data_IF_277260605265
#
_entry.id   IF_277260605265
#
_cell.length_a   1.000
_cell.length_b   1.000
_cell.length_c   1.000
_cell.angle_alpha   90.00
_cell.angle_beta   90.00
_cell.angle_gamma   90.00
#
_symmetry.space_group_name_H-M   'P 1'
#
loop_
_entity.id
_entity.type
_entity.pdbx_description
1 polymer ?
#
# COMPACT_ATOMS: atom_id res chain seq x y z
N UNK A 1 18.19 20.21 -40.53
CA UNK A 1 17.49 19.85 -39.24
C UNK A 1 18.00 18.22 -38.72
N UNK A 2 18.77 18.88 -37.93
CA UNK A 2 19.57 17.69 -36.53
C UNK A 2 18.55 17.41 -35.76
N UNK A 3 17.67 16.24 -35.44
CA UNK A 3 17.10 15.57 -34.13
C UNK A 3 18.15 15.66 -33.14
N UNK A 4 18.23 16.17 -32.29
CA UNK A 4 19.12 16.86 -31.29
C UNK A 4 18.20 15.04 -29.84
N UNK A 5 18.85 14.16 -29.94
CA UNK A 5 18.98 13.35 -28.95
C UNK A 5 19.03 13.68 -27.29
N UNK A 6 18.10 13.91 -26.74
CA UNK A 6 17.88 13.77 -25.91
C UNK A 6 18.20 12.65 -24.84
N UNK A 7 19.66 12.37 -24.75
CA UNK A 7 20.07 11.03 -23.74
C UNK A 7 19.76 11.90 -21.80
N UNK A 8 19.05 10.91 -21.69
CA UNK A 8 18.56 11.58 -20.45
C UNK A 8 19.75 10.96 -19.73
N UNK A 9 20.29 11.07 -18.28
CA UNK A 9 21.23 10.62 -17.77
C UNK A 9 20.72 9.99 -16.71
N UNK A 10 20.92 8.26 -16.85
CA UNK A 10 20.43 7.50 -16.07
C UNK A 10 21.47 6.80 -15.23
N UNK A 11 21.50 7.90 -13.91
CA UNK A 11 22.32 7.72 -12.86
C UNK A 11 21.70 6.31 -11.93
N UNK A 12 22.34 5.21 -12.06
CA UNK A 12 22.04 3.75 -11.50
C UNK A 12 22.65 4.06 -10.10
N UNK A 13 22.10 3.98 -9.00
CA UNK A 13 23.03 4.03 -8.02
C UNK A 13 22.42 2.56 -7.48
N UNK A 14 23.68 1.70 -7.31
CA UNK A 14 23.88 0.33 -6.57
C UNK A 14 23.96 0.58 -4.91
N UNK A 15 23.51 0.28 -4.07
CA UNK A 15 24.41 0.63 -3.03
C UNK A 15 25.14 -0.19 -2.09
N UNK A 16 26.39 0.80 -2.24
CA UNK A 16 27.52 0.08 -1.57
C UNK A 16 28.17 1.46 -0.99
N UNK A 17 27.40 2.32 -0.21
CA UNK A 17 28.23 3.19 1.08
C UNK A 17 27.09 4.37 0.72
N UNK A 18 26.74 4.33 2.15
CA UNK A 18 25.90 5.68 2.74
C UNK A 18 26.02 5.52 4.35
N UNK A 19 27.17 5.90 4.87
CA UNK A 19 27.15 5.88 5.99
C UNK A 19 28.33 7.59 7.03
N UNK A 20 27.42 8.47 7.01
CA UNK A 20 27.52 9.19 7.39
C UNK A 20 26.80 10.52 7.28
N UNK A 21 26.25 10.52 8.49
CA UNK A 21 24.54 11.53 8.85
C UNK A 21 25.16 12.28 10.13
N UNK A 22 26.15 13.74 9.89
CA UNK A 22 26.28 14.51 10.86
C UNK A 22 24.65 14.99 11.93
N UNK A 23 24.51 14.45 13.07
CA UNK A 23 23.16 14.52 13.98
C UNK A 23 23.45 16.73 14.25
N UNK A 24 22.63 17.12 14.17
CA UNK A 24 22.30 18.46 14.48
C UNK A 24 20.77 18.19 15.59
N UNK A 25 21.14 19.07 16.82
CA UNK A 25 20.45 18.95 17.55
C UNK A 25 19.56 20.48 17.72
N UNK A 26 17.89 20.06 18.36
CA UNK A 26 17.30 21.40 18.30
C UNK A 26 15.91 21.50 17.69
N UNK A 27 14.47 20.64 18.06
CA UNK A 27 13.49 21.36 18.09
C UNK A 27 12.58 20.64 19.18
N UNK A 28 12.27 21.02 20.42
CA UNK A 28 10.87 20.86 21.35
C UNK A 28 9.50 21.40 20.33
N UNK A 29 9.05 20.28 19.97
CA UNK A 29 8.02 20.25 19.83
C UNK A 29 6.42 19.28 20.79
N UNK A 30 5.52 20.13 21.02
CA UNK A 30 4.43 19.71 21.71
C UNK A 30 3.71 18.46 21.69
N UNK A 31 3.52 18.27 22.83
CA UNK A 31 3.15 16.42 23.35
C UNK A 31 1.46 16.68 23.47
N UNK A 32 0.86 17.78 22.79
CA UNK A 32 -0.60 17.23 23.02
C UNK A 32 -1.58 17.95 21.70
N UNK A 33 -1.06 17.33 20.40
CA UNK A 33 -2.19 17.13 19.42
C UNK A 33 -2.31 15.53 19.12
N UNK A 34 -1.62 14.78 19.49
CA UNK A 34 -2.39 13.23 19.61
C UNK A 34 -3.58 12.47 20.30
N UNK A 35 -3.52 13.34 20.83
CA UNK A 35 -4.94 12.41 22.11
C UNK A 35 -6.52 13.06 21.26
N UNK A 36 -5.96 14.04 21.19
CA UNK A 36 -7.54 14.94 20.76
C UNK A 36 -7.88 14.08 19.46
N UNK A 37 -7.37 13.62 18.36
CA UNK A 37 -7.55 13.00 17.51
C UNK A 37 -8.02 11.41 17.16
N UNK A 38 -7.51 11.07 18.25
CA UNK A 38 -7.57 9.76 18.58
C UNK A 38 -9.03 9.61 19.39
N UNK A 39 -9.62 10.55 20.25
CA UNK A 39 -10.73 10.04 20.46
C UNK A 39 -11.94 10.98 19.51
N UNK A 40 -11.62 11.84 18.60
CA UNK A 40 -12.63 12.44 17.84
C UNK A 40 -12.56 10.78 16.55
N UNK A 41 -11.72 10.13 16.29
CA UNK A 41 -11.85 8.62 15.45
C UNK A 41 -12.91 7.87 16.55
N UNK A 42 -12.82 7.73 17.61
CA UNK A 42 -13.19 7.20 18.85
C UNK A 42 -14.99 7.43 18.87
N UNK A 43 -15.31 8.34 18.62
CA UNK A 43 -16.56 9.23 19.03
C UNK A 43 -17.30 9.48 17.36
N UNK A 44 -16.72 8.73 16.30
CA UNK A 44 -17.13 9.08 14.99
C UNK A 44 -18.43 8.26 14.77
N UNK A 45 -19.78 9.18 14.52
CA UNK A 45 -21.07 7.93 14.80
C UNK A 45 -21.23 7.03 13.75
N UNK A 46 -20.53 7.22 12.30
CA UNK A 46 -20.21 6.14 11.58
C UNK A 46 -19.53 5.02 12.04
N UNK A 47 -18.59 5.14 13.00
CA UNK A 47 -17.71 3.92 13.68
C UNK A 47 -18.73 3.13 14.89
N UNK A 48 -19.23 3.84 15.16
CA UNK A 48 -20.19 3.04 16.41
C UNK A 48 -21.65 2.57 15.60
N UNK A 49 -21.92 2.56 14.86
CA UNK A 49 -22.95 1.90 13.90
C UNK A 49 -22.60 0.81 13.36
N UNK A 50 -21.49 0.59 13.46
CA UNK A 50 -20.64 -0.59 12.60
C UNK A 50 -20.73 -2.32 13.62
N UNK A 51 -21.22 -1.46 15.42
CA UNK A 51 -21.30 -3.13 15.89
C UNK A 51 -22.99 -3.34 16.56
N UNK A 52 -23.41 -2.93 15.36
CA UNK A 52 -25.22 -3.14 15.81
C UNK A 52 -25.73 -4.07 14.54
N UNK A 53 -25.36 -4.35 13.61
CA UNK A 53 -26.22 -4.19 12.45
C UNK A 53 -25.43 -5.03 11.12
N UNK A 54 -24.30 -6.05 11.63
CA UNK A 54 -24.14 -6.86 10.44
C UNK A 54 -24.79 -8.40 10.21
N UNK A 55 -26.43 -7.27 9.48
CA UNK A 55 -27.14 -8.02 8.97
C UNK A 55 -26.68 -8.15 7.34
N UNK A 56 -25.96 -9.17 6.89
CA UNK A 56 -25.62 -9.54 5.29
C UNK A 56 -26.83 -8.65 4.58
N UNK A 57 -25.91 -7.40 3.75
CA UNK A 57 -27.04 -7.08 2.85
C UNK A 57 -27.58 -8.24 1.80
N UNK A 58 -28.42 -8.89 1.68
CA UNK A 58 -28.73 -9.43 0.29
C UNK A 58 -29.21 -8.67 -1.00
N UNK A 59 -27.75 -8.84 -1.51
CA UNK A 59 -27.78 -7.92 -3.02
C UNK A 59 -29.43 -8.47 -3.78
N UNK A 60 -29.93 -7.50 -4.42
CA UNK A 60 -31.28 -7.71 -4.80
C UNK A 60 -30.67 -8.93 -6.01
N UNK A 61 -31.29 -9.86 -6.41
CA UNK A 61 -30.85 -10.96 -7.56
C UNK A 61 -30.54 -10.59 -8.88
N UNK A 62 -31.45 -9.36 -9.56
CA UNK A 62 -30.82 -8.33 -10.30
C UNK A 62 -29.65 -7.67 -10.35
N UNK A 63 -29.20 -6.86 -9.43
CA UNK A 63 -27.95 -6.61 -9.39
C UNK A 63 -26.69 -7.78 -9.23
N UNK A 64 -26.85 -8.91 -8.92
CA UNK A 64 -26.34 -10.04 -9.03
C UNK A 64 -26.50 -10.67 -10.41
N UNK A 65 -27.35 -10.71 -11.32
CA UNK A 65 -27.24 -11.45 -12.71
C UNK A 65 -27.08 -10.04 -13.78
N UNK A 66 -26.80 -8.71 -13.53
CA UNK A 66 -26.46 -7.60 -14.04
C UNK A 66 -24.74 -7.45 -14.23
N UNK A 67 -24.29 -7.95 -12.68
CA UNK A 67 -23.27 -8.12 -12.75
C UNK A 67 -22.16 -9.30 -13.47
N UNK A 68 -23.66 -10.38 -13.05
CA UNK A 68 -22.35 -11.80 -14.22
C UNK A 68 -22.73 -11.36 -15.94
N UNK A 69 -23.91 -10.73 -16.52
CA UNK A 69 -23.86 -10.52 -17.25
C UNK A 69 -22.65 -9.25 -17.94
N UNK A 70 -22.41 -8.40 -17.13
CA UNK A 70 -21.12 -7.48 -17.23
C UNK A 70 -19.82 -8.24 -17.43
N UNK A 71 -19.54 -8.65 -16.62
CA UNK A 71 -18.32 -10.14 -16.08
C UNK A 71 -18.46 -11.04 -17.16
N UNK A 72 -18.93 -11.22 -18.29
CA UNK A 72 -19.43 -12.12 -19.72
C UNK A 72 -19.30 -11.02 -20.55
N UNK A 73 -19.53 -9.69 -20.89
CA UNK A 73 -19.28 -8.83 -21.59
C UNK A 73 -17.91 -8.37 -21.44
N UNK A 74 -17.58 -8.07 -20.56
CA UNK A 74 -16.06 -7.38 -20.58
C UNK A 74 -14.80 -8.63 -20.80
N UNK A 75 -15.02 -9.86 -21.09
CA UNK A 75 -14.22 -10.13 -22.12
C UNK A 75 -12.74 -10.81 -21.42
N UNK A 76 -12.55 -12.21 -21.29
CA UNK A 76 -11.73 -12.42 -20.70
C UNK A 76 -11.86 -12.66 -18.82
N UNK A 77 -11.77 -13.60 -18.37
CA UNK A 77 -12.49 -13.29 -17.16
C UNK A 77 -11.17 -13.17 -15.65
N UNK A 78 -11.35 -12.21 -15.26
CA UNK A 78 -10.10 -11.84 -14.42
C UNK A 78 -9.48 -13.23 -13.29
N UNK A 79 -10.55 -13.93 -13.27
CA UNK A 79 -10.44 -15.33 -13.13
C UNK A 79 -8.93 -15.91 -13.12
N UNK A 80 -9.05 -15.73 -14.51
CA UNK A 80 -7.60 -16.07 -15.22
C UNK A 80 -6.63 -16.13 -14.74
N UNK A 81 -5.93 -14.26 -14.10
CA UNK A 81 -4.88 -13.74 -14.51
C UNK A 81 -4.27 -14.27 -12.59
N UNK A 82 -2.74 -14.71 -13.18
CA UNK A 82 -1.95 -14.78 -11.97
C UNK A 82 -2.36 -13.91 -10.44
N UNK A 83 -2.59 -13.80 -9.26
CA UNK A 83 -2.74 -13.09 -8.24
C UNK A 83 -1.37 -13.60 -7.27
N UNK A 84 -1.51 -12.21 -6.39
CA UNK A 84 -0.94 -12.16 -5.24
C UNK A 84 -1.11 -11.84 -4.07
N UNK A 85 -1.70 -13.04 -3.16
CA UNK A 85 -2.82 -13.10 -1.80
C UNK A 85 -1.92 -12.33 -1.13
N UNK A 86 -2.10 -12.11 -0.19
CA UNK A 86 -2.28 -11.05 1.43
C UNK A 86 -1.64 -11.96 2.10
N UNK A 87 -2.21 -13.62 2.23
CA UNK A 87 -2.05 -14.20 3.00
C UNK A 87 -3.10 -14.18 4.39
N UNK A 88 -4.07 -13.15 4.06
CA UNK A 88 -4.95 -12.73 5.29
C UNK A 88 -6.19 -12.56 4.59
N UNK A 89 -6.99 -13.60 5.18
CA UNK A 89 -8.41 -13.81 4.35
C UNK A 89 -8.96 -12.86 4.14
N UNK A 90 -9.29 -12.03 5.64
CA UNK A 90 -10.19 -11.54 5.04
C UNK A 90 -10.12 -10.16 4.24
N UNK A 91 -8.42 -10.27 3.92
CA UNK A 91 -8.42 -9.37 3.09
C UNK A 91 -8.61 -9.92 1.18
N UNK A 92 -8.30 -10.88 1.14
CA UNK A 92 -7.87 -11.62 0.00
C UNK A 92 -9.00 -12.05 -0.70
N UNK A 93 -10.46 -12.55 0.20
CA UNK A 93 -11.57 -12.65 -0.25
C UNK A 93 -12.46 -11.37 -0.25
N UNK A 94 -11.93 -10.12 -0.37
CA UNK A 94 -12.69 -8.69 -1.01
C UNK A 94 -12.37 -8.80 -2.57
N UNK A 95 -10.45 -9.52 -2.80
CA UNK A 95 -9.68 -8.85 -4.27
C UNK A 95 -10.42 -10.54 -5.17
N UNK A 96 -10.70 -9.91 -6.32
CA UNK A 96 -10.94 -11.06 -7.54
C UNK A 96 -9.72 -11.96 -7.51
N UNK A 97 -10.09 -13.46 -7.36
CA UNK A 97 -9.25 -14.42 -7.53
C UNK A 97 -8.41 -14.59 -6.10
N UNK A 98 -8.42 -13.63 -4.84
CA UNK A 98 -8.03 -14.43 -3.79
C UNK A 98 -6.60 -13.29 -3.98
N UNK A 99 -6.60 -12.11 -3.94
CA UNK A 99 -5.09 -11.44 -4.14
C UNK A 99 -5.08 -10.02 -5.21
N UNK A 100 -3.70 -9.45 -4.82
CA UNK A 100 -3.12 -8.73 -6.08
C UNK A 100 -3.35 -9.57 -7.45
N UNK A 101 -3.93 -8.60 -8.06
CA UNK A 101 -3.25 -9.33 -9.67
C UNK A 101 -2.41 -8.84 -9.76
N UNK A 102 -1.62 -9.60 -10.62
CA UNK A 102 -0.28 -9.31 -11.66
C UNK A 102 -0.56 -9.59 -12.83
N UNK A 103 0.05 -8.85 -13.67
CA UNK A 103 -0.27 -7.72 -14.53
C UNK A 103 -1.04 -7.15 -14.06
N UNK A 104 -0.74 -6.12 -13.58
CA UNK A 104 -2.31 -4.98 -13.43
C UNK A 104 -1.46 -3.81 -12.69
N UNK A 105 -2.15 -2.72 -12.71
CA UNK A 105 -1.58 -1.38 -11.89
C UNK A 105 -2.05 -1.46 -10.79
N UNK A 106 -1.31 -1.17 -9.81
CA UNK A 106 -2.22 -0.48 -8.22
C UNK A 106 -1.83 0.66 -8.00
N UNK A 107 -2.89 1.31 -7.16
CA UNK A 107 -2.09 3.02 -6.45
C UNK A 107 -2.34 2.22 -4.98
N UNK A 108 -1.23 3.49 -4.39
CA UNK A 108 -1.00 3.44 -2.94
C UNK A 108 -0.85 4.59 -2.70
N UNK A 109 -1.76 5.02 -1.90
CA UNK A 109 -1.39 6.48 -1.06
C UNK A 109 -1.47 6.55 0.57
N UNK A 110 -0.43 7.60 1.41
CA UNK A 110 -1.02 7.69 2.55
C UNK A 110 -2.34 8.14 2.69
N UNK A 111 -2.70 8.07 3.89
CA UNK A 111 -3.41 8.89 4.93
C UNK A 111 -3.82 10.13 4.81
N UNK A 112 -4.10 10.87 6.36
CA UNK A 112 -4.36 12.26 6.62
C UNK A 112 -2.63 12.88 6.84
N UNK A 113 -1.69 12.26 7.40
CA UNK A 113 -0.66 12.55 8.15
C UNK A 113 0.14 12.89 6.94
N UNK A 114 1.09 13.94 5.81
CA UNK A 114 1.55 13.44 4.43
C UNK A 114 3.15 12.33 4.62
N UNK A 115 3.35 13.02 5.80
CA UNK A 115 4.72 12.49 6.39
C UNK A 115 4.71 10.95 6.64
N UNK A 116 4.36 10.40 7.60
CA UNK A 116 4.29 9.23 8.44
C UNK A 116 3.03 8.39 7.58
N UNK A 117 1.95 8.50 7.09
CA UNK A 117 0.97 7.66 6.41
C UNK A 117 1.68 7.80 4.97
N UNK A 118 2.62 8.81 4.03
CA UNK A 118 3.59 8.73 3.03
C UNK A 118 4.40 7.33 3.42
N UNK A 119 5.39 7.40 4.30
CA UNK A 119 6.18 6.35 4.91
C UNK A 119 5.32 5.04 5.01
N UNK A 120 4.41 5.06 5.69
CA UNK A 120 3.46 3.46 5.85
C UNK A 120 2.88 3.37 4.40
N UNK A 121 2.47 4.17 3.51
CA UNK A 121 2.14 3.65 2.33
C UNK A 121 3.31 2.99 1.25
N UNK A 122 4.63 3.64 1.36
CA UNK A 122 5.69 3.11 0.67
C UNK A 122 6.27 1.92 1.13
N UNK A 123 6.19 1.31 2.75
CA UNK A 123 6.15 0.37 3.42
C UNK A 123 5.14 -0.88 2.93
N UNK A 124 4.00 -0.54 3.03
CA UNK A 124 3.08 -1.28 2.35
C UNK A 124 3.12 -1.92 0.63
N UNK A 125 4.02 -0.65 -0.14
CA UNK A 125 4.07 -1.09 -1.66
C UNK A 125 5.56 -1.82 -1.31
N UNK A 126 6.42 -1.62 -0.84
CA UNK A 126 7.34 -2.52 -0.78
C UNK A 126 7.49 -4.07 -0.22
N UNK A 127 6.61 -4.17 1.21
CA UNK A 127 5.65 -5.58 1.47
C UNK A 127 5.57 -6.26 0.71
N UNK A 128 4.30 -5.72 -0.27
CA UNK A 128 3.84 -6.23 -1.98
C UNK A 128 5.07 -7.08 -2.73
N UNK A 129 6.16 -6.04 -2.91
CA UNK A 129 7.31 -5.95 -3.83
C UNK A 129 7.77 -7.33 -3.12
N UNK A 130 8.05 -7.16 -2.08
CA UNK A 130 9.02 -8.06 -1.23
C UNK A 130 8.75 -9.51 -1.58
N UNK A 131 7.44 -10.02 -1.75
CA UNK A 131 6.75 -11.02 -2.02
C UNK A 131 6.72 -11.47 -3.41
N UNK A 132 7.64 -10.80 -4.29
CA UNK A 132 7.57 -11.11 -5.50
C UNK A 132 8.96 -11.65 -5.97
N UNK A 133 8.84 -12.36 -7.26
CA UNK A 133 10.50 -12.78 -7.45
C UNK A 133 11.46 -12.19 -8.36
N UNK A 134 12.56 -12.47 -8.16
CA UNK A 134 13.24 -11.64 -8.62
C UNK A 134 13.43 -9.97 -8.40
N UNK A 135 14.43 -8.55 -9.21
CA UNK A 135 14.42 -7.59 -8.76
C UNK A 135 13.26 -6.65 -9.17
N UNK A 136 13.18 -5.93 -8.10
CA UNK A 136 12.45 -4.31 -8.01
C UNK A 136 12.90 -3.17 -8.57
N UNK A 137 12.12 -3.01 -9.42
CA UNK A 137 12.22 -1.55 -9.77
C UNK A 137 11.77 -0.06 -8.69
N UNK A 138 12.76 0.74 -8.64
CA UNK A 138 11.98 1.75 -7.61
C UNK A 138 12.43 3.49 -8.39
N UNK A 139 11.44 3.70 -8.73
CA UNK A 139 11.41 5.36 -9.57
C UNK A 139 10.82 6.21 -8.80
N UNK A 140 11.90 7.07 -8.28
CA UNK A 140 12.06 8.25 -7.40
C UNK A 140 12.10 9.44 -7.93
N UNK A 141 11.33 10.77 -7.85
CA UNK A 141 12.17 12.25 -7.53
C UNK A 141 12.97 12.60 -6.61
N UNK A 142 12.96 12.37 -5.22
CA UNK A 142 13.36 12.46 -3.95
C UNK A 142 14.42 11.58 -3.89
N UNK A 143 15.38 11.35 -2.88
CA UNK A 143 16.69 10.35 -2.69
C UNK A 143 15.98 10.52 -0.55
N UNK A 144 14.92 10.58 -0.63
CA UNK A 144 14.16 10.57 0.85
C UNK A 144 13.45 8.94 0.95
N UNK A 145 13.71 8.09 0.54
CA UNK A 145 13.38 6.71 0.79
C UNK A 145 14.57 6.49 1.37
N UNK A 146 14.32 5.49 2.82
CA UNK A 146 15.21 4.87 3.50
C UNK A 146 15.45 3.52 3.56
N UNK A 147 16.00 3.25 2.54
CA UNK A 147 16.05 1.65 2.58
C UNK A 147 16.46 0.48 3.20
N UNK A 148 16.94 0.53 4.48
CA UNK A 148 16.58 -0.39 6.08
C UNK A 148 15.49 -0.69 6.22
N UNK A 149 14.79 1.13 6.00
CA UNK A 149 13.24 0.24 6.57
C UNK A 149 12.37 -0.44 5.86
N UNK A 150 12.89 -0.47 3.97
CA UNK A 150 12.49 -1.58 2.90
C UNK A 150 12.67 -2.84 3.22
N UNK A 151 13.91 -2.91 3.60
CA UNK A 151 14.60 -4.50 4.39
C UNK A 151 13.79 -4.56 5.32
N UNK A 152 13.26 -4.10 6.47
CA UNK A 152 12.60 -4.72 7.74
C UNK A 152 11.24 -5.36 7.44
N UNK A 153 10.65 -4.77 5.76
CA UNK A 153 9.89 -5.32 5.50
C UNK A 153 9.45 -6.33 4.37
N UNK A 154 10.85 -6.94 4.76
CA UNK A 154 11.36 -7.71 3.53
C UNK A 154 12.00 -7.77 2.34
N UNK A 155 11.78 -6.19 1.58
CA UNK A 155 12.67 -6.20 0.49
C UNK A 155 13.87 -5.88 0.77
N UNK A 156 14.77 -6.78 0.48
CA UNK A 156 15.90 -6.82 0.77
C UNK A 156 16.70 -5.45 -0.39
N UNK A 157 17.68 -4.80 0.01
CA UNK A 157 18.19 -3.71 -0.75
C UNK A 157 18.89 -4.35 -2.23
N UNK A 158 19.78 -5.34 -2.03
CA UNK A 158 20.08 -6.26 -3.61
C UNK A 158 19.28 -6.52 -4.33
N UNK A 159 17.86 -6.58 -3.98
CA UNK A 159 16.78 -7.08 -4.67
C UNK A 159 16.46 -5.16 -5.76
N UNK A 160 16.67 -3.92 -4.84
CA UNK A 160 15.93 -3.29 -5.52
C UNK A 160 17.42 -2.21 -6.43
N UNK A 161 16.50 -1.94 -7.39
CA UNK A 161 17.03 -0.55 -8.32
C UNK A 161 16.60 0.48 -8.48
N UNK A 162 17.01 1.50 -7.70
CA UNK A 162 16.70 2.56 -7.55
C UNK A 162 17.15 3.40 -8.92
N UNK A 163 15.94 4.45 -9.40
CA UNK A 163 16.09 5.35 -10.63
C UNK A 163 15.82 6.72 -9.78
N UNK A 164 16.40 8.02 -10.21
CA UNK A 164 16.28 8.86 -9.48
C UNK A 164 16.21 9.77 -11.21
N UNK A 165 14.78 9.73 -11.36
CA UNK A 165 14.63 10.29 -12.93
C UNK A 165 14.44 11.61 -12.41
N UNK A 166 14.85 12.53 -11.54
CA UNK A 166 14.49 14.46 -11.47
C UNK A 166 13.25 14.81 -11.81
N UNK A 167 12.61 14.62 -12.02
CA UNK A 167 10.54 14.87 -12.21
C UNK A 167 9.82 13.73 -13.01
N UNK A 168 9.04 14.17 -12.43
CA UNK A 168 7.26 13.37 -13.00
C UNK A 168 6.82 12.73 -13.68
N UNK A 169 7.79 13.54 -15.04
CA UNK A 169 7.20 12.89 -16.59
C UNK A 169 8.30 12.17 -16.78
N UNK A 170 9.93 12.06 -15.99
CA UNK A 170 10.71 11.24 -16.50
C UNK A 170 10.50 9.83 -15.54
N UNK A 171 10.01 9.70 -14.22
CA UNK A 171 9.24 8.77 -13.56
C UNK A 171 8.68 8.33 -14.07
N UNK A 172 7.10 8.37 -14.83
CA UNK A 172 6.45 8.12 -15.00
C UNK A 172 6.93 7.44 -16.79
N UNK A 173 7.86 8.15 -17.33
CA UNK A 173 8.39 7.26 -18.55
C UNK A 173 9.20 6.12 -17.86
N UNK A 174 10.21 6.15 -16.95
CA UNK A 174 10.85 5.14 -16.59
C UNK A 174 9.95 3.53 -16.30
N UNK A 175 8.52 4.08 -15.37
CA UNK A 175 7.92 3.29 -14.83
C UNK A 175 7.15 2.55 -15.75
N UNK A 176 6.97 3.22 -16.95
CA UNK A 176 5.91 2.23 -18.14
C UNK A 176 7.05 1.53 -18.64
N UNK A 177 8.03 2.01 -19.24
CA UNK A 177 9.26 1.51 -19.46
C UNK A 177 9.50 -0.27 -18.76
N UNK A 178 9.89 0.46 -17.55
CA UNK A 178 10.35 -0.86 -16.79
C UNK A 178 9.59 -1.81 -16.66
N UNK A 179 7.46 -1.57 -16.38
CA UNK A 179 6.73 -2.45 -16.76
C UNK A 179 6.87 -3.56 -18.01
N UNK A 180 7.06 -2.56 -19.03
CA UNK A 180 7.09 -3.10 -20.54
C UNK A 180 8.13 -4.30 -20.70
N UNK A 181 9.12 -4.12 -19.70
CA UNK A 181 10.34 -4.88 -19.74
C UNK A 181 10.28 -6.32 -19.64
N UNK A 182 9.00 -6.74 -18.30
CA UNK A 182 8.70 -7.90 -18.14
C UNK A 182 9.56 -8.88 -17.59
N UNK A 183 10.76 -8.58 -17.24
CA UNK A 183 11.65 -9.44 -16.85
C UNK A 183 12.06 -8.81 -14.46
N UNK A 184 11.39 -7.87 -14.44
CA UNK A 184 11.13 -7.04 -13.09
C UNK A 184 10.05 -8.37 -12.19
N UNK A 185 10.43 -8.36 -11.38
CA UNK A 185 9.33 -9.03 -9.88
C UNK A 185 8.45 -7.93 -9.64
N UNK A 186 8.67 -6.59 -9.54
CA UNK A 186 7.87 -5.72 -9.82
C UNK A 186 8.33 -3.95 -9.85
N UNK A 187 7.78 -3.47 -10.42
CA UNK A 187 8.06 -1.82 -10.82
C UNK A 187 6.88 -0.96 -10.18
N UNK A 188 7.51 -0.17 -8.85
CA UNK A 188 7.17 0.93 -8.14
C UNK A 188 7.67 2.26 -8.84
N UNK A 189 6.91 3.11 -8.58
CA UNK A 189 7.01 4.46 -8.70
C UNK A 189 6.51 5.26 -8.12
N UNK A 190 7.07 6.53 -7.56
CA UNK A 190 6.28 7.62 -6.81
C UNK A 190 6.10 8.62 -7.69
N UNK A 191 4.54 9.05 -7.57
CA UNK A 191 4.04 9.96 -8.26
C UNK A 191 3.00 11.15 -7.37
N UNK A 192 3.17 12.20 -7.62
CA UNK A 192 1.92 12.71 -7.28
C UNK A 192 0.91 12.91 -8.04
N UNK A 193 1.00 12.66 -9.19
CA UNK A 193 -0.43 12.94 -10.07
C UNK A 193 -0.10 11.90 -10.95
N UNK A 194 -1.36 11.28 -11.52
CA UNK A 194 -1.52 9.88 -12.38
C UNK A 194 -2.84 10.50 -12.99
N UNK A 195 -2.60 10.76 -14.53
CA UNK A 195 -3.96 10.94 -15.46
C UNK A 195 -4.15 9.49 -15.89
N UNK A 196 -5.59 9.90 -16.14
CA UNK A 196 -6.41 8.82 -16.90
C UNK A 196 -5.90 7.76 -17.86
N UNK A 197 -4.82 9.09 -18.52
CA UNK A 197 -4.01 8.54 -19.76
C UNK A 197 -3.09 7.44 -19.98
N UNK A 198 -2.05 8.28 -18.54
CA UNK A 198 -1.10 7.43 -18.24
C UNK A 198 -1.41 6.24 -17.42
N UNK A 199 -2.29 6.29 -16.47
CA UNK A 199 -2.68 5.04 -15.97
C UNK A 199 -3.20 3.86 -17.31
N UNK A 200 -4.40 3.94 -18.04
CA UNK A 200 -4.53 3.47 -19.05
C UNK A 200 -3.11 2.64 -19.57
N UNK A 201 -1.94 3.30 -20.40
CA UNK A 201 -0.76 2.56 -20.77
C UNK A 201 -0.15 2.38 -19.61
N UNK A 202 0.05 2.43 -18.37
CA UNK A 202 0.49 1.75 -17.59
C UNK A 202 -0.31 0.13 -17.30
N UNK A 203 -1.69 0.30 -17.40
CA UNK A 203 -2.20 -0.94 -17.15
C UNK A 203 -2.33 -1.95 -18.02
N UNK A 204 -2.00 -1.00 -19.11
CA UNK A 204 -1.89 -1.93 -20.58
C UNK A 204 -0.71 -3.03 -20.79
N UNK A 205 0.42 -1.66 -20.24
CA UNK A 205 2.15 -2.27 -20.34
C UNK A 205 1.93 -3.45 -19.50
N UNK A 206 1.50 -3.31 -17.95
CA UNK A 206 1.41 -4.26 -17.18
C UNK A 206 0.58 -5.50 -17.18
N UNK A 207 -0.35 -5.64 -18.29
CA UNK A 207 -1.35 -6.42 -18.72
C UNK A 207 -0.45 -7.72 -19.88
N UNK A 208 0.44 -7.16 -20.66
CA UNK A 208 0.87 -7.12 -21.53
C UNK A 208 2.22 -8.41 -21.31
N UNK A 209 3.01 -7.43 -20.27
CA UNK A 209 4.19 -8.09 -19.57
C UNK A 209 3.99 -9.13 -18.64
N UNK A 210 2.60 -9.35 -17.58
CA UNK A 210 2.37 -9.74 -16.39
C UNK A 210 3.08 -9.43 -15.23
N UNK A 211 3.80 -7.94 -15.14
CA UNK A 211 4.42 -7.82 -14.34
C UNK A 211 3.32 -7.10 -13.25
N UNK A 212 3.52 -6.95 -12.12
CA UNK A 212 2.96 -5.88 -11.43
C UNK A 212 3.23 -4.51 -11.06
N UNK A 213 2.64 -3.38 -11.31
CA UNK A 213 2.94 -2.24 -11.41
C UNK A 213 2.55 -0.91 -10.07
N UNK A 214 3.12 -1.18 -9.51
CA UNK A 214 2.65 0.03 -7.94
C UNK A 214 3.13 1.00 -8.14
N UNK A 215 2.24 1.87 -8.77
CA UNK A 215 2.01 3.52 -8.14
C UNK A 215 2.21 4.31 -7.09
N UNK A 216 2.96 4.57 -5.90
CA UNK A 216 2.77 5.23 -4.94
C UNK A 216 2.64 6.72 -4.95
N UNK A 217 1.30 7.06 -4.57
CA UNK A 217 1.00 8.36 -4.72
C UNK A 217 1.75 9.21 -3.34
N UNK A 218 2.68 10.19 -3.60
CA UNK A 218 3.47 10.91 -2.81
C UNK A 218 3.11 12.62 -3.40
N UNK A 219 2.40 13.07 -2.45
CA UNK A 219 2.36 14.68 -3.12
C UNK A 219 3.40 15.37 -1.75
N UNK A 220 3.61 17.13 -2.59
CA UNK A 220 4.48 17.64 -1.76
C UNK A 220 3.49 18.58 -1.06
N UNK A 221 2.39 18.76 -1.20
CA UNK A 221 1.16 19.68 -0.63
C UNK A 221 -0.23 18.73 -0.25
N UNK A 222 -0.84 19.47 0.53
CA UNK A 222 -1.88 18.54 1.19
C UNK A 222 -3.03 18.37 -0.24
N UNK A 223 -3.42 20.08 -0.71
CA UNK A 223 -3.68 20.20 -1.95
C UNK A 223 -4.23 19.26 -2.58
N UNK A 224 -2.57 19.11 -3.48
CA UNK A 224 -2.42 17.80 -4.27
C UNK A 224 -2.92 16.65 -4.03
N UNK A 225 -3.48 16.14 -2.62
CA UNK A 225 -4.30 14.89 -2.60
C UNK A 225 -5.33 14.52 -3.14
N UNK A 226 -6.17 15.86 -3.66
CA UNK A 226 -7.66 15.99 -4.28
C UNK A 226 -7.21 14.88 -5.54
N UNK A 227 -5.96 14.89 -6.11
CA UNK A 227 -5.52 14.29 -7.40
C UNK A 227 -5.96 12.43 -6.97
N UNK A 228 -5.76 12.45 -6.19
CA UNK A 228 -5.92 10.57 -5.79
C UNK A 228 -7.67 10.23 -5.63
N UNK A 229 -8.10 11.43 -5.85
CA UNK A 229 -9.92 11.50 -6.05
C UNK A 229 -10.07 11.28 -7.29
N UNK A 230 -9.14 11.69 -8.05
CA UNK A 230 -10.01 10.98 -9.48
C UNK A 230 -9.53 10.01 -10.29
N UNK A 231 -10.49 9.40 -11.08
CA UNK A 231 -10.67 8.14 -11.96
C UNK A 231 -8.99 7.69 -12.25
N UNK A 232 -8.50 6.60 -12.16
CA UNK A 232 -7.22 6.00 -13.47
C UNK A 232 -7.78 4.74 -13.31
N UNK A 233 -7.10 3.86 -14.26
CA UNK A 233 -7.08 2.78 -14.87
C UNK A 233 -6.48 1.35 -14.11
N UNK A 234 -6.54 1.62 -12.57
CA UNK A 234 -6.18 1.24 -11.49
C UNK A 234 -6.19 -0.39 -11.76
N UNK A 235 -6.17 -1.04 -11.24
CA UNK A 235 -7.06 -2.58 -10.62
C UNK A 235 -7.67 -2.30 -9.26
N UNK A 236 -6.66 -1.22 -8.64
CA UNK A 236 -7.02 -1.67 -6.45
C UNK A 236 -6.35 -0.18 -6.83
N UNK A 237 -7.21 0.45 -5.37
CA UNK A 237 -6.75 1.75 -5.10
C UNK A 237 -7.06 1.81 -3.70
N UNK A 238 -5.53 1.61 -2.79
CA UNK A 238 -5.45 1.45 -1.44
C UNK A 238 -4.97 2.85 -0.80
N UNK A 239 -5.26 3.15 0.56
CA UNK A 239 -5.07 4.64 1.15
C UNK A 239 -4.07 3.85 2.82
N UNK A 240 -3.35 4.09 3.42
CA UNK A 240 -2.55 3.82 4.22
C UNK A 240 -2.43 4.89 5.33
N UNK A 241 -3.18 4.19 6.72
CA UNK A 241 -3.02 5.10 7.58
C UNK A 241 -2.31 4.96 8.80
N UNK A 242 -1.68 4.92 9.68
CA UNK A 242 -0.66 4.36 10.63
C UNK A 242 -1.98 4.86 11.93
N UNK A 243 -2.13 3.67 12.63
CA UNK A 243 -2.79 3.80 13.83
C UNK A 243 -1.73 3.26 15.08
N UNK A 244 -2.00 3.97 16.20
CA UNK A 244 -1.60 3.22 17.25
C UNK A 244 -0.84 1.67 17.55
N UNK A 245 0.36 1.14 18.11
CA UNK A 245 0.49 0.32 18.31
C UNK A 245 -0.24 -0.37 19.52
N UNK A 246 -0.42 -2.02 19.04
CA UNK A 246 -1.18 -2.54 20.68
C UNK A 246 0.02 -2.55 21.69
N UNK A 247 -0.50 -1.96 22.91
CA UNK A 247 -0.14 -1.76 23.98
C UNK A 247 0.37 -3.47 24.23
N UNK A 248 2.10 -3.35 24.59
CA UNK A 248 2.66 -4.92 25.20
C UNK A 248 2.51 -4.84 26.55
N UNK A 249 2.38 -5.66 27.26
CA UNK A 249 2.53 -6.18 28.63
C UNK A 249 3.74 -5.32 29.68
N UNK A 250 4.63 -4.72 28.91
CA UNK A 250 5.94 -4.22 29.16
C UNK A 250 6.58 -3.22 28.67
N UNK A 251 7.51 -1.91 29.01
CA UNK A 251 7.69 -0.84 28.03
C UNK A 251 8.45 -0.95 26.75
N UNK A 252 7.97 -0.75 25.89
CA UNK A 252 8.72 -1.49 24.63
C UNK A 252 8.12 -0.59 23.32
N UNK A 253 8.65 -1.06 21.94
CA UNK A 253 7.78 -0.30 20.51
C UNK A 253 7.28 -1.65 20.11
N UNK A 254 6.23 -1.74 20.25
CA UNK A 254 4.89 -2.63 19.37
C UNK A 254 4.78 -2.94 17.93
N UNK A 255 4.87 -3.66 17.29
CA UNK A 255 4.79 -3.71 16.10
C UNK A 255 3.33 -2.50 15.75
N UNK A 256 4.08 -2.11 14.61
CA UNK A 256 3.09 -0.59 13.72
C UNK A 256 2.18 -1.26 13.32
N UNK A 257 0.90 -0.46 13.41
CA UNK A 257 -0.47 -1.08 12.69
C UNK A 257 -0.92 0.12 11.64
N UNK A 258 -1.51 -0.44 10.75
CA UNK A 258 -2.43 0.16 9.68
C UNK A 258 -3.57 0.24 9.51
N UNK A 259 -4.17 0.97 8.99
CA UNK A 259 -5.56 1.11 8.45
C UNK A 259 -5.89 0.58 7.35
N UNK A 260 -6.02 -0.08 6.52
CA UNK A 260 -5.85 -0.26 4.92
C UNK A 260 -6.98 -0.03 4.38
N UNK A 261 -7.18 1.06 3.61
CA UNK A 261 -8.53 1.33 3.00
C UNK A 261 -8.54 0.70 1.71
N UNK A 262 -9.40 -0.07 1.15
CA UNK A 262 -9.19 -0.52 0.15
C UNK A 262 -10.58 0.68 -1.11
N UNK A 263 -10.34 1.47 -1.18
CA UNK A 263 -11.16 2.88 -1.90
C UNK A 263 -11.61 2.48 -3.22
N UNK A 264 -10.73 1.52 -4.02
CA UNK A 264 -11.49 0.55 -5.38
C UNK A 264 -10.98 -0.65 -5.46
N UNK A 265 -11.59 -1.44 -6.24
CA UNK A 265 -11.45 -2.76 -6.27
C UNK A 265 -12.25 -2.77 -7.76
N UNK A 266 -11.53 -3.23 -8.95
CA UNK A 266 -12.11 -3.60 -10.20
C UNK A 266 -12.70 -4.77 -10.18
N UNK A 267 -14.39 -4.92 -10.19
CA UNK A 267 -14.59 -6.10 -9.80
C UNK A 267 -14.42 -6.71 -8.45
N UNK A 268 -14.13 -5.75 -7.29
CA UNK A 268 -14.39 -5.81 -6.17
C UNK A 268 -15.62 -5.24 -5.27
N UNK A 269 -15.27 -4.43 -4.23
CA UNK A 269 -15.92 -4.13 -3.00
C UNK A 269 -14.93 -3.34 -2.97
N UNK A 270 -15.31 -1.68 -1.99
CA UNK A 270 -14.01 -1.20 -1.00
C UNK A 270 -14.71 -1.83 0.76
N UNK A 271 -13.04 -1.47 1.22
CA UNK A 271 -13.33 -2.03 2.22
C UNK A 271 -12.32 -1.93 3.17
N UNK A 272 -12.14 -1.82 4.74
CA UNK A 272 -11.37 -1.19 5.30
C UNK A 272 -10.73 -2.52 6.31
N UNK A 273 -9.18 -2.19 6.59
CA UNK A 273 -8.94 -3.71 7.54
C UNK A 273 -7.64 -2.76 8.11
N UNK A 274 -8.01 -3.16 9.44
CA UNK A 274 -6.87 -3.19 10.75
C UNK A 274 -5.62 -4.38 10.68
N UNK A 275 -4.75 -3.67 10.42
CA UNK A 275 -3.70 -4.68 10.54
C UNK A 275 -2.18 -4.73 10.62
N UNK A 276 -1.58 -5.59 11.84
CA UNK A 276 -0.29 -5.14 11.59
C UNK A 276 0.57 -4.81 10.63
N UNK A 277 1.64 -4.05 11.04
CA UNK A 277 2.32 -3.54 9.49
C UNK A 277 3.25 -4.90 8.85
N UNK A 278 4.00 -4.97 7.76
CA UNK A 278 4.59 -5.82 7.16
C UNK A 278 5.13 -6.31 8.30
N UNK A 279 5.67 -7.97 7.90
CA UNK A 279 6.83 -8.82 8.85
C UNK A 279 7.77 -8.96 7.59
N UNK A 280 9.38 -9.47 8.36
CA UNK A 280 10.63 -9.41 7.51
C UNK A 280 10.21 -9.97 6.10
N UNK A 281 8.90 -10.41 6.03
CA UNK A 281 8.72 -11.89 4.55
C UNK A 281 8.11 -10.73 3.98
N UNK A 282 7.85 -9.35 4.23
CA UNK A 282 6.30 -8.68 3.83
C UNK A 282 4.73 -9.04 3.70
N UNK A 283 4.56 -9.77 4.94
CA UNK A 283 3.10 -10.31 5.23
C UNK A 283 2.58 -9.36 6.28
N UNK A 284 1.36 -8.79 6.03
CA UNK A 284 0.24 -8.46 7.14
C UNK A 284 -0.10 -9.48 8.37
N UNK A 285 -0.70 -9.16 9.11
CA UNK A 285 -1.12 -9.82 10.47
C UNK A 285 -2.44 -9.28 10.23
N UNK A 286 -3.40 -9.84 11.01
CA UNK A 286 -4.45 -9.14 11.67
C UNK A 286 -3.89 -9.35 13.30
N UNK A 287 -4.42 -8.28 13.77
CA UNK A 287 -3.94 -7.84 15.92
C UNK A 287 -5.04 -9.17 16.34
N UNK A 288 -3.71 -9.56 17.03
CA UNK A 288 -4.16 -10.75 18.34
C UNK A 288 -5.49 -9.49 18.74
N UNK A 289 -6.35 -9.97 18.96
CA UNK A 289 -7.08 -9.51 19.93
C UNK A 289 -6.73 -9.97 21.01
N UNK A 290 -6.14 -8.95 22.21
CA UNK A 290 -6.05 -9.12 23.78
C UNK A 290 -7.05 -9.51 24.67
N UNK A 291 -8.38 -9.56 24.21
CA UNK A 291 -9.34 -9.28 24.81
C UNK A 291 -10.01 -10.85 25.25
N UNK A 292 -9.04 -11.87 24.92
CA UNK A 292 -9.18 -13.38 24.96
C UNK A 292 -8.24 -13.71 26.19
N UNK A 293 -7.10 -13.11 26.95
CA UNK A 293 -6.50 -13.77 28.20
C UNK A 293 -7.47 -13.70 29.58
N UNK A 294 -8.46 -15.04 29.48
CA UNK A 294 -9.10 -15.10 30.91
C UNK A 294 -8.57 -15.00 31.63
N UNK A 295 -8.75 -14.00 32.61
CA UNK A 295 -8.12 -13.71 33.94
C UNK A 295 -8.05 -15.09 34.52
N UNK A 296 -6.65 -15.20 35.10
CA UNK A 296 -6.09 -16.46 35.86
C UNK A 296 -7.74 -16.70 37.00
N UNK A 297 -7.85 -17.91 36.87
CA UNK A 297 -9.10 -18.20 38.37
C UNK A 297 -8.36 -17.95 39.48
N UNK A 298 -9.12 -17.09 40.35
CA UNK A 298 -9.06 -17.04 41.93
C UNK A 298 -8.97 -18.25 42.51
N UNK A 299 -7.49 -19.00 42.34
CA UNK A 299 -7.99 -20.18 43.03
C UNK A 299 -8.17 -19.76 44.70
N UNK A 300 -10.03 -20.04 45.02
CA UNK A 300 -10.26 -19.80 46.56
C UNK A 300 -9.88 -20.88 47.36
N UNK A 301 -8.56 -20.32 47.86
CA UNK A 301 -7.78 -20.86 49.40
C UNK A 301 -8.96 -20.68 50.85
N UNK A 302 -10.53 -21.23 50.84
CA UNK A 302 -10.83 -21.05 51.44
C UNK A 302 -9.62 -22.12 52.84
N UNK A 303 -9.50 -21.19 53.86
CA UNK A 303 -8.94 -21.70 55.06
C UNK A 303 -9.96 -22.06 55.93
N UNK A 304 -10.03 -23.27 56.33
CA UNK A 304 -10.47 -23.77 57.41
C UNK A 304 -10.19 -23.37 58.82
#
# INVERSE_FOLDING_TARGET
MKKSDSVIPLVVTTTSAFFGVKASPRNRCGRLTLTRRYEQIKNNPVLKTFDEGMSASVQPPAVLRLREQIQRLEGTPLRARAVLPFGVQAIDDRLPGGGLALGALHEVAGGGNAAIDGAAAALFAAGIAARTKGKVLWCITRQDLFAPALAQVGLAADRVIYVDACDEKSVLACFEEGVRHGGLGAVVAEVARLSMTSSRRLSLAAEASGSIAIAVRRWRRQTEAADFGQPTASATRWRVSTLPSTPLPVPGVGRARWLLELIRCRAGESADFVVDACDVQGRLALPADVADRSAPAQDGRRRA
#
